data_IF_910363952709
#
_entry.id   IF_910363952709
#
_cell.length_a   1.000
_cell.length_b   1.000
_cell.length_c   1.000
_cell.angle_alpha   90.00
_cell.angle_beta   90.00
_cell.angle_gamma   90.00
#
_symmetry.space_group_name_H-M   'P 1'
#
loop_
_entity.id
_entity.type
_entity.pdbx_description
1 polymer ?
#
# COMPACT_ATOMS: atom_id res chain seq x y z
N UNK A 1 9.65 6.59 9.27
CA UNK A 1 10.59 7.02 9.74
C UNK A 1 12.39 6.83 9.33
N UNK A 2 12.75 5.18 9.74
CA UNK A 2 14.00 4.99 9.48
C UNK A 2 14.40 5.12 8.18
N UNK A 3 13.90 5.02 6.98
CA UNK A 3 14.16 4.89 5.63
C UNK A 3 14.07 6.17 5.08
N UNK A 4 13.61 7.22 5.70
CA UNK A 4 13.76 8.71 5.28
C UNK A 4 14.94 9.20 6.04
N UNK A 5 15.17 8.77 6.87
CA UNK A 5 16.71 9.04 8.05
C UNK A 5 18.18 8.40 6.64
N UNK A 6 17.66 7.02 6.37
CA UNK A 6 18.63 6.50 5.33
C UNK A 6 19.15 6.97 3.92
N UNK A 7 17.70 7.48 3.72
CA UNK A 7 17.83 8.10 1.94
C UNK A 7 18.26 9.74 2.48
N UNK A 8 18.06 10.32 3.72
CA UNK A 8 19.04 11.43 3.62
C UNK A 8 20.60 11.31 3.86
N UNK A 9 21.14 10.21 4.72
CA UNK A 9 22.17 10.33 5.08
C UNK A 9 22.98 10.03 3.75
N UNK A 10 22.22 8.80 2.50
CA UNK A 10 22.71 8.44 1.41
C UNK A 10 22.83 9.63 0.45
N UNK A 11 22.33 10.31 0.43
CA UNK A 11 22.31 11.71 -0.18
C UNK A 11 23.59 12.23 0.18
N UNK A 12 23.42 12.69 1.14
CA UNK A 12 24.71 13.51 2.09
C UNK A 12 25.77 12.52 1.79
N UNK A 13 26.37 11.37 1.43
CA UNK A 13 27.35 10.24 1.56
C UNK A 13 27.69 10.36 -0.04
N UNK A 14 27.05 11.04 -0.57
CA UNK A 14 26.56 10.74 -2.76
C UNK A 14 27.27 8.77 -2.60
N UNK A 15 26.63 8.08 -1.75
CA UNK A 15 26.55 7.17 -1.89
C UNK A 15 24.88 6.60 -2.98
N UNK A 16 25.09 5.87 -4.09
CA UNK A 16 24.03 5.59 -5.11
C UNK A 16 23.26 4.52 -4.00
N UNK A 17 21.90 4.51 -3.79
CA UNK A 17 21.33 3.44 -2.85
C UNK A 17 21.39 2.32 -4.20
N UNK A 18 21.71 1.45 -3.48
CA UNK A 18 21.58 -0.29 -4.12
C UNK A 18 20.22 -0.30 -4.48
N UNK A 19 19.97 -0.51 -5.73
CA UNK A 19 18.14 -0.92 -6.01
C UNK A 19 18.55 -2.32 -6.07
N UNK A 20 17.62 -3.36 -5.35
CA UNK A 20 17.45 -4.54 -5.05
C UNK A 20 16.44 -4.44 -5.73
N UNK A 21 16.27 -5.56 -6.93
CA UNK A 21 15.00 -5.49 -8.13
C UNK A 21 14.64 -6.99 -6.97
N UNK A 22 13.06 -6.63 -6.38
CA UNK A 22 12.37 -7.69 -5.72
C UNK A 22 11.03 -8.06 -6.46
N UNK A 23 10.90 -9.22 -6.56
CA UNK A 23 9.58 -9.81 -8.07
C UNK A 23 8.83 -9.22 -7.63
N UNK A 24 8.70 -9.14 -6.16
CA UNK A 24 7.33 -8.43 -5.26
C UNK A 24 6.77 -7.18 -6.17
N UNK A 25 7.83 -6.21 -6.65
CA UNK A 25 7.64 -5.04 -6.92
C UNK A 25 7.45 -5.14 -8.86
N UNK A 26 8.07 -5.86 -9.57
CA UNK A 26 7.89 -6.40 -10.76
C UNK A 26 5.81 -6.67 -10.44
N UNK A 27 5.46 -7.14 -9.88
CA UNK A 27 4.87 -7.85 -9.83
C UNK A 27 3.56 -6.84 -9.67
N UNK A 28 3.58 -5.98 -8.67
CA UNK A 28 2.66 -5.11 -8.44
C UNK A 28 2.89 -3.70 -9.57
N UNK A 29 3.75 -3.93 -10.10
CA UNK A 29 4.17 -2.75 -11.65
C UNK A 29 3.09 -3.14 -12.17
N UNK A 30 3.32 -4.87 -12.94
CA UNK A 30 2.45 -5.55 -14.23
C UNK A 30 0.81 -5.61 -13.18
N UNK A 31 0.63 -5.51 -12.22
CA UNK A 31 -1.36 -5.75 -11.41
C UNK A 31 -1.68 -4.09 -11.83
N UNK A 32 -1.15 -3.20 -11.55
CA UNK A 32 -0.99 -1.55 -11.81
C UNK A 32 -1.69 -1.02 -13.48
N UNK A 33 -0.16 -1.75 -14.15
CA UNK A 33 -0.67 -1.73 -15.50
C UNK A 33 -1.55 -2.88 -16.13
N UNK A 34 -2.12 -3.38 -15.33
CA UNK A 34 -3.04 -4.45 -16.18
C UNK A 34 -4.57 -4.08 -16.35
N UNK A 35 -5.15 -4.25 -17.22
CA UNK A 35 -6.74 -4.04 -18.09
C UNK A 35 -7.39 -3.96 -17.09
N UNK A 36 -7.61 -4.87 -15.71
CA UNK A 36 -8.33 -5.02 -14.59
C UNK A 36 -8.02 -4.12 -13.47
N UNK A 37 -8.54 -3.19 -13.48
CA UNK A 37 -7.94 -1.88 -12.49
C UNK A 37 -7.98 -2.32 -11.20
N UNK A 38 -7.07 -2.51 -10.35
CA UNK A 38 -7.07 -2.50 -8.92
C UNK A 38 -6.28 -1.72 -8.17
N UNK A 39 -6.74 -1.67 -6.99
CA UNK A 39 -5.97 -0.71 -5.72
C UNK A 39 -4.99 -1.82 -5.53
N UNK A 40 -3.99 -1.59 -4.34
CA UNK A 40 -2.93 -2.75 -4.44
C UNK A 40 -2.97 -2.30 -2.76
N UNK A 41 -2.97 -3.38 -2.47
CA UNK A 41 -2.51 -3.33 -0.05
C UNK A 41 -0.94 -3.98 -0.05
N UNK A 42 -0.01 -3.33 0.07
CA UNK A 42 1.20 -3.88 0.93
C UNK A 42 0.99 -3.87 2.14
N UNK A 43 0.87 -5.39 2.95
CA UNK A 43 0.60 -5.93 4.35
C UNK A 43 1.82 -5.83 4.73
N UNK A 44 2.35 -6.55 5.94
CA UNK A 44 3.27 -7.11 6.57
C UNK A 44 3.46 -5.74 7.89
N UNK A 45 4.35 -6.89 8.72
CA UNK A 45 4.39 -6.52 10.39
C UNK A 45 5.64 -4.91 10.32
N UNK A 46 5.74 -4.69 11.41
CA UNK A 46 7.16 -3.85 11.28
C UNK A 46 8.62 -4.52 10.97
N UNK A 47 9.01 -3.78 10.17
CA UNK A 47 10.64 -3.73 9.57
C UNK A 47 10.52 -4.84 8.14
N UNK A 48 9.22 -5.29 7.70
CA UNK A 48 8.80 -5.85 6.62
C UNK A 48 9.66 -5.37 4.99
N UNK A 49 9.45 -3.95 5.11
CA UNK A 49 10.15 -2.95 4.41
C UNK A 49 8.82 -2.45 3.58
N UNK A 50 7.52 -2.03 4.19
CA UNK A 50 6.54 -1.99 3.55
C UNK A 50 6.89 -0.19 2.73
N UNK A 51 6.93 0.67 3.56
CA UNK A 51 7.52 2.10 2.74
C UNK A 51 8.40 1.89 2.05
N UNK A 52 9.48 1.23 2.02
CA UNK A 52 10.44 0.76 0.93
C UNK A 52 9.59 0.53 -0.29
N UNK A 53 8.93 -0.38 -0.50
CA UNK A 53 8.21 -0.94 -1.66
C UNK A 53 7.40 0.29 -2.09
N UNK A 54 6.51 0.85 -1.01
CA UNK A 54 5.52 2.11 -1.49
C UNK A 54 6.45 3.14 -2.26
N UNK A 55 7.50 3.58 -1.45
CA UNK A 55 8.64 4.04 -2.61
C UNK A 55 8.83 3.87 -3.83
N UNK A 56 9.66 2.88 -3.45
CA UNK A 56 10.00 2.06 -5.12
C UNK A 56 8.84 2.28 -5.54
N UNK A 57 7.67 1.60 -5.45
CA UNK A 57 6.58 1.89 -6.81
C UNK A 57 6.37 3.08 -7.25
N UNK A 58 6.28 4.48 -6.31
CA UNK A 58 5.96 5.99 -6.36
C UNK A 58 7.66 6.11 -7.70
N UNK A 59 8.15 5.47 -7.47
CA UNK A 59 9.50 5.87 -8.04
C UNK A 59 9.42 5.22 -9.93
N UNK A 60 9.09 3.74 -9.43
CA UNK A 60 8.30 3.36 -10.95
C UNK A 60 7.40 4.07 -11.72
N UNK A 61 6.64 4.13 -11.34
CA UNK A 61 5.25 4.98 -11.74
C UNK A 61 5.73 6.23 -12.03
N UNK A 62 6.88 7.27 -11.87
CA UNK A 62 7.53 8.16 -12.83
C UNK A 62 7.34 9.17 -11.33
N UNK A 63 6.99 9.24 -10.10
CA UNK A 63 6.53 10.33 -8.98
C UNK A 63 7.90 10.59 -8.98
N UNK A 64 7.80 12.09 -8.62
CA UNK A 64 8.88 12.71 -7.71
C UNK A 64 9.48 12.35 -6.82
N UNK A 65 10.80 12.22 -6.66
CA UNK A 65 11.08 11.78 -5.31
C UNK A 65 11.06 13.23 -4.10
N UNK A 66 10.82 14.32 -4.59
CA UNK A 66 10.97 15.15 -3.45
C UNK A 66 9.46 15.42 -3.11
N UNK A 67 8.49 15.13 -4.28
CA UNK A 67 7.08 14.72 -3.65
C UNK A 67 6.86 13.51 -2.84
N UNK A 68 7.84 13.13 -3.05
CA UNK A 68 7.30 11.70 -1.24
C UNK A 68 7.98 11.91 -0.29
N UNK A 69 9.40 12.84 -0.84
CA UNK A 69 10.09 13.26 1.08
C UNK A 69 9.11 14.39 1.47
N UNK A 70 7.99 15.42 0.54
CA UNK A 70 7.21 16.17 1.39
C UNK A 70 6.52 15.75 2.35
N UNK A 71 6.17 16.36 3.40
CA UNK A 71 5.14 16.00 4.34
C UNK A 71 4.10 15.70 4.23
N UNK A 72 3.40 15.01 4.74
CA UNK A 72 1.81 14.25 4.37
C UNK A 72 2.24 12.65 4.27
N UNK A 73 1.39 11.86 4.43
CA UNK A 73 1.06 10.26 4.31
C UNK A 73 0.39 9.95 3.44
N UNK A 74 -0.66 10.95 2.45
CA UNK A 74 -0.86 10.50 1.15
C UNK A 74 -0.21 11.40 -0.08
N UNK A 75 0.37 10.64 -0.69
CA UNK A 75 0.66 11.42 -1.99
C UNK A 75 -0.23 10.95 -3.24
N UNK A 76 0.03 11.25 -4.31
CA UNK A 76 -1.14 11.29 -5.48
C UNK A 76 -0.10 11.32 -6.94
N UNK A 77 -0.31 10.67 -8.02
CA UNK A 77 0.19 10.49 -9.10
C UNK A 77 -0.65 10.32 -10.18
N UNK A 78 -0.43 11.17 -10.76
CA UNK A 78 -1.48 10.65 -12.38
C UNK A 78 -0.98 9.73 -13.49
N UNK A 79 -1.35 8.70 -13.61
CA UNK A 79 -0.51 7.22 -14.42
C UNK A 79 -0.92 7.85 -15.96
N UNK A 80 -0.06 7.43 -16.52
CA UNK A 80 0.15 7.48 -17.92
C UNK A 80 -1.18 7.12 -18.92
N UNK A 81 -1.94 6.13 -18.43
CA UNK A 81 -3.02 5.96 -18.44
C UNK A 81 -4.14 6.56 -18.29
N UNK A 82 -4.30 7.62 -17.66
CA UNK A 82 -5.43 8.94 -17.26
C UNK A 82 -5.83 8.43 -15.65
N UNK A 83 -5.99 7.38 -14.86
CA UNK A 83 -5.44 7.26 -13.50
C UNK A 83 -5.26 7.53 -12.74
N UNK A 84 -6.22 8.09 -11.67
CA UNK A 84 -5.38 8.46 -10.25
C UNK A 84 -4.82 7.35 -9.06
N UNK A 85 -3.52 7.60 -9.41
CA UNK A 85 -3.34 7.04 -8.31
C UNK A 85 -2.44 7.20 -6.76
N UNK A 86 -3.16 6.87 -5.85
CA UNK A 86 -3.09 7.26 -4.41
C UNK A 86 -2.18 6.42 -3.76
N UNK A 87 -1.34 7.10 -3.27
CA UNK A 87 -0.40 6.15 -2.15
C UNK A 87 -0.67 6.67 -1.06
N UNK A 88 -0.91 5.91 0.27
CA UNK A 88 -1.19 5.91 1.52
C UNK A 88 0.21 5.19 1.81
N UNK A 89 1.11 5.93 2.54
CA UNK A 89 2.35 5.69 2.89
C UNK A 89 2.35 4.27 4.14
N UNK A 90 1.53 4.73 4.78
CA UNK A 90 1.45 4.05 6.32
C UNK A 90 0.40 4.77 7.16
N UNK A 91 -0.36 3.55 7.22
CA UNK A 91 -2.15 3.71 7.63
C UNK A 91 -1.50 4.14 9.24
N UNK A 92 -0.43 3.30 9.94
CA UNK A 92 -0.14 3.67 11.22
C UNK A 92 0.23 5.17 11.81
N UNK A 93 0.70 6.34 10.63
CA UNK A 93 0.17 7.61 11.03
C UNK A 93 -0.57 8.51 10.87
N UNK A 94 -1.86 7.64 10.76
CA UNK A 94 -3.50 8.78 10.73
C UNK A 94 -3.60 7.99 12.22
N UNK A 95 -3.87 9.51 12.82
CA UNK A 95 -5.15 9.23 14.19
C UNK A 95 -6.42 8.61 13.53
N UNK A 96 -7.18 8.29 14.67
CA UNK A 96 -8.47 7.33 14.72
C UNK A 96 -9.09 7.40 13.19
N UNK A 97 -9.61 8.85 13.27
CA UNK A 97 -10.57 9.29 12.99
C UNK A 97 -10.32 9.73 11.55
N UNK A 98 -8.82 10.59 11.02
CA UNK A 98 -8.42 10.85 10.25
C UNK A 98 -8.47 9.42 9.36
N UNK A 99 -7.62 8.10 9.41
CA UNK A 99 -7.76 7.13 8.66
C UNK A 99 -8.84 7.20 8.04
N UNK A 100 -10.21 7.13 8.18
CA UNK A 100 -11.64 7.06 7.16
C UNK A 100 -11.36 7.61 6.24
N UNK A 101 -11.02 8.94 5.73
CA UNK A 101 -10.54 9.03 4.78
C UNK A 101 -9.93 8.17 3.49
N UNK A 102 -8.75 7.90 3.81
CA UNK A 102 -8.00 6.59 3.15
C UNK A 102 -8.66 5.38 2.70
N UNK A 103 -9.53 5.15 3.93
CA UNK A 103 -10.15 3.68 3.99
C UNK A 103 -11.27 3.99 3.00
N UNK A 104 -12.15 4.64 3.05
CA UNK A 104 -13.37 5.26 2.16
C UNK A 104 -12.67 5.71 0.89
N UNK A 105 -11.89 6.02 0.58
CA UNK A 105 -10.92 6.13 -0.69
C UNK A 105 -10.57 4.81 -1.58
N UNK A 106 -10.27 4.03 -0.53
CA UNK A 106 -10.06 2.55 -0.72
C UNK A 106 -11.26 1.57 -1.16
N UNK A 107 -12.23 1.98 -0.13
CA UNK A 107 -13.49 0.88 -0.57
C UNK A 107 -13.70 1.25 -1.73
N UNK A 108 -14.40 2.53 -2.02
CA UNK A 108 -14.90 3.39 -3.39
C UNK A 108 -14.00 2.66 -4.58
N UNK A 109 -12.91 2.46 -4.58
CA UNK A 109 -11.61 1.76 -5.60
C UNK A 109 -12.60 0.15 -6.33
N UNK A 110 -12.46 -0.13 -4.33
CA UNK A 110 -12.23 -1.33 -4.54
C UNK A 110 -13.89 -1.97 -4.66
N UNK A 111 -14.78 -1.28 -4.20
CA UNK A 111 -16.43 -2.05 -4.37
C UNK A 111 -17.18 -0.88 -5.44
N UNK A 112 -16.40 0.19 -5.46
CA UNK A 112 -17.24 1.48 -6.24
C UNK A 112 -17.66 1.22 -7.73
N UNK A 113 -16.60 0.60 -8.45
CA UNK A 113 -16.74 0.37 -10.01
C UNK A 113 -16.29 1.61 -10.70
N UNK A 114 -15.73 2.37 -9.75
CA UNK A 114 -14.74 3.83 -10.79
C UNK A 114 -13.39 3.03 -11.04
N UNK A 115 -12.93 3.19 -12.51
CA UNK A 115 -11.57 2.75 -12.47
C UNK A 115 -10.65 4.03 -13.17
N UNK A 116 -11.22 5.22 -12.48
CA UNK A 116 -10.42 6.39 -12.49
C UNK A 116 -9.56 6.28 -11.10
N UNK A 117 -9.64 5.81 -10.56
CA UNK A 117 -8.77 5.84 -9.27
C UNK A 117 -8.92 4.58 -8.79
N UNK A 118 -6.84 4.34 -8.45
CA UNK A 118 -5.98 3.41 -7.77
C UNK A 118 -5.80 3.45 -6.51
N UNK A 119 -5.74 2.79 -5.35
CA UNK A 119 -5.13 3.32 -3.99
C UNK A 119 -4.07 2.14 -4.13
N UNK A 120 -3.09 2.87 -3.11
CA UNK A 120 -1.80 1.78 -2.89
C UNK A 120 -1.81 2.25 -1.35
N UNK A 121 -2.20 1.22 -0.89
CA UNK A 121 -2.22 1.21 0.87
C UNK A 121 -1.01 0.30 1.50
N UNK A 122 -0.11 0.97 2.45
CA UNK A 122 0.73 0.42 2.95
C UNK A 122 0.37 0.14 4.77
N UNK A 123 -0.32 -1.15 4.84
CA UNK A 123 -0.68 -0.87 6.21
C UNK A 123 -0.30 -2.38 7.12
N UNK A 124 0.02 -2.68 8.25
CA UNK A 124 0.02 -3.68 9.16
C UNK A 124 -1.40 -4.27 9.18
N UNK A 125 -1.35 -5.61 9.19
CA UNK A 125 -2.34 -6.43 9.08
C UNK A 125 -3.85 -6.28 10.20
N UNK A 126 -3.13 -5.94 11.62
CA UNK A 126 -4.11 -6.16 12.33
C UNK A 126 -4.70 -4.76 12.76
N UNK A 127 -4.14 -3.47 12.44
CA UNK A 127 -4.26 -2.65 12.66
C UNK A 127 -5.09 -2.18 11.65
N UNK A 128 -5.21 -2.14 9.85
CA UNK A 128 -5.91 -2.51 9.17
C UNK A 128 -7.62 -3.00 9.38
N UNK A 129 -7.02 -4.33 9.98
CA UNK A 129 -8.50 -4.90 10.16
C UNK A 129 -9.44 -4.21 11.19
N UNK A 130 -8.81 -3.23 12.30
CA UNK A 130 -8.81 -3.08 13.86
C UNK A 130 -9.54 -1.46 13.55
N UNK A 131 -8.66 -0.90 12.53
CA UNK A 131 -9.02 0.62 11.68
C UNK A 131 -10.73 0.35 10.26
N UNK A 132 -10.50 -0.52 9.58
CA UNK A 132 -12.03 -1.02 8.94
C UNK A 132 -12.64 -1.68 10.21
N UNK A 133 -12.88 -2.20 11.32
CA UNK A 133 -13.82 -2.64 12.16
C UNK A 133 -14.37 -0.66 12.71
N UNK A 134 -13.41 0.04 13.25
CA UNK A 134 -14.13 1.20 14.10
C UNK A 134 -14.73 2.16 13.18
N UNK A 135 -14.03 2.18 11.70
CA UNK A 135 -15.05 2.85 10.63
C UNK A 135 -16.24 1.86 10.08
N UNK A 136 -16.76 0.50 10.78
CA UNK A 136 -17.63 -0.19 10.34
C UNK A 136 -18.96 0.19 11.21
N UNK A 137 -18.36 0.63 12.93
CA UNK A 137 -19.02 0.91 14.03
C UNK A 137 -19.47 2.32 14.12
N UNK A 138 -18.86 3.03 13.62
CA UNK A 138 -19.02 4.41 13.53
C UNK A 138 -19.77 5.13 12.00
N UNK A 139 -19.96 4.24 10.90
CA UNK A 139 -21.00 3.95 9.77
C UNK A 139 -22.44 3.15 10.31
N UNK A 140 -22.13 2.47 11.46
CA UNK A 140 -23.80 1.44 11.96
C UNK A 140 -23.82 0.18 10.82
N UNK A 141 -22.52 0.01 10.17
CA UNK A 141 -22.68 -1.34 9.75
C UNK A 141 -20.80 -1.97 10.01
N UNK A 142 -21.00 -2.96 9.47
CA UNK A 142 -19.81 -4.01 9.15
C UNK A 142 -19.08 -3.47 8.24
N UNK A 143 -17.80 -2.78 7.98
CA UNK A 143 -17.20 -2.75 6.95
C UNK A 143 -17.02 -3.75 6.06
N UNK A 144 -17.64 -3.35 4.99
CA UNK A 144 -17.31 -4.60 3.26
C UNK A 144 -16.31 -5.42 3.61
N UNK A 145 -14.69 -4.74 3.19
CA UNK A 145 -13.23 -5.07 2.99
C UNK A 145 -13.12 -5.85 4.43
N UNK A 146 -13.57 -5.97 5.45
CA UNK A 146 -12.95 -6.07 6.80
C UNK A 146 -12.94 -7.71 6.39
N UNK A 147 -14.03 -8.48 6.37
CA UNK A 147 -13.86 -9.95 6.32
C UNK A 147 -13.16 -10.56 4.89
N UNK A 148 -13.47 -10.23 4.48
CA UNK A 148 -12.67 -10.38 2.81
C UNK A 148 -10.78 -10.62 2.83
N UNK A 149 -10.70 -9.31 3.72
CA UNK A 149 -9.31 -8.98 3.85
C UNK A 149 -8.63 -10.24 4.98
N UNK A 150 -9.42 -10.44 6.05
CA UNK A 150 -8.78 -11.28 6.99
C UNK A 150 -9.36 -12.84 6.83
N UNK A 151 -9.99 -12.82 5.66
CA UNK A 151 -10.07 -14.17 5.08
C UNK A 151 -8.38 -14.49 4.29
N UNK A 152 -8.37 -13.48 3.58
CA UNK A 152 -7.04 -13.16 2.84
C UNK A 152 -5.90 -13.52 3.53
N UNK A 153 -5.49 -12.77 4.75
CA UNK A 153 -4.37 -12.87 5.55
C UNK A 153 -4.55 -14.12 6.68
N UNK A 154 -5.98 -15.08 6.33
CA UNK A 154 -5.34 -16.48 7.18
C UNK A 154 -5.20 -17.34 5.95
N UNK A 155 -4.85 -16.77 4.81
CA UNK A 155 -5.45 -17.53 3.20
C UNK A 155 -6.85 -19.01 3.42
N UNK A 156 -7.65 -18.65 4.26
CA UNK A 156 -8.94 -18.89 4.43
C UNK A 156 -9.70 -18.35 3.01
N UNK A 157 -9.28 -17.30 2.03
CA UNK A 157 -10.21 -16.69 1.04
C UNK A 157 -9.65 -16.40 0.17
N UNK A 158 -9.93 -16.00 -1.13
CA UNK A 158 -9.04 -14.73 -2.25
C UNK A 158 -9.30 -13.44 -1.78
N UNK A 159 -8.48 -12.73 -1.68
CA UNK A 159 -8.79 -10.88 -1.96
C UNK A 159 -9.71 -10.70 -2.64
N UNK A 160 -10.54 -9.12 -2.31
CA UNK A 160 -11.77 -8.89 -3.05
C UNK A 160 -10.96 -8.33 -4.30
N UNK A 161 -11.80 -8.65 -5.39
CA UNK A 161 -11.10 -9.19 -7.19
C UNK A 161 -10.47 -8.13 -7.52
N UNK A 162 -10.80 -6.53 -6.76
CA UNK A 162 -10.25 -4.99 -7.58
C UNK A 162 -9.27 -4.54 -6.55
N UNK A 163 -8.44 -5.78 -5.63
CA UNK A 163 -7.51 -5.63 -4.68
C UNK A 163 -6.54 -6.78 -4.54
N UNK A 164 -5.44 -6.37 -4.99
CA UNK A 164 -4.39 -7.04 -4.66
C UNK A 164 -3.64 -7.06 -3.68
N UNK A 165 -3.06 -8.08 -3.08
CA UNK A 165 -2.55 -8.09 -1.84
C UNK A 165 -1.15 -8.73 -1.57
N UNK A 166 -0.07 -7.63 -1.42
CA UNK A 166 1.14 -8.10 -1.32
C UNK A 166 1.56 -8.39 0.22
N UNK A 167 1.71 -9.63 0.45
CA UNK A 167 1.93 -9.42 2.09
C UNK A 167 3.58 -9.97 2.32
N UNK A 168 3.82 -8.65 2.64
CA UNK A 168 5.70 -8.69 3.02
C UNK A 168 6.30 -10.05 3.73
N UNK A 169 4.83 -10.16 5.12
CA UNK A 169 5.90 -10.71 5.61
C UNK A 169 5.58 -12.12 5.89
N UNK A 170 5.08 -12.74 4.28
CA UNK A 170 5.27 -14.42 3.65
C UNK A 170 6.76 -14.69 2.73
N UNK A 171 7.38 -13.32 2.44
CA UNK A 171 8.34 -13.64 1.66
C UNK A 171 9.58 -13.64 2.35
N UNK A 172 9.62 -13.41 3.59
CA UNK A 172 10.46 -13.52 4.82
C UNK A 172 10.77 -14.77 4.59
N UNK A 173 10.01 -15.45 4.92
CA UNK A 173 9.71 -17.27 5.54
C UNK A 173 10.42 -18.17 3.93
N UNK A 174 10.55 -17.57 3.04
CA UNK A 174 10.76 -18.62 1.86
C UNK A 174 11.96 -18.59 1.51
N UNK A 175 12.93 -18.08 2.03
CA UNK A 175 14.15 -17.57 1.39
C UNK A 175 15.45 -18.58 2.78
N UNK A 176 14.68 -19.09 3.65
CA UNK A 176 15.92 -19.68 4.96
C UNK A 176 15.61 -21.31 4.88
N UNK A 177 15.39 -22.18 3.79
CA UNK A 177 15.89 -23.28 3.64
C UNK A 177 15.85 -23.88 2.08
N UNK A 178 17.06 -23.62 1.77
CA UNK A 178 17.72 -24.29 0.42
C UNK A 178 19.05 -24.51 1.01
#
# INVERSE_FOLDING_TARGET
MFDEYVSDALVRTKVRPITLATPQLDAMIQHIGSKVPGSLLIAGTAGDGKTYHCRALWNRLGGDPKVWASKGNVKEIRLLDGRLAVFIKDLSEFNGLESDQPLLRLERSVLGGDDSEIVILAANHGQLLDRLRDLGKRQGRTHPLRRPLQESFLQAGPAPSRLAVFDLSRSTNRQTFD
#
